data_IF_559551940597
#
_entry.id   IF_559551940597
#
_cell.length_a   1.000
_cell.length_b   1.000
_cell.length_c   1.000
_cell.angle_alpha   90.00
_cell.angle_beta   90.00
_cell.angle_gamma   90.00
#
_symmetry.space_group_name_H-M   'P 1'
#
loop_
_entity.id
_entity.type
_entity.pdbx_description
1 polymer ?
#
# COMPACT_ATOMS: atom_id res chain seq x y z
N UNK A 1 7.79 -8.06 20.31
CA UNK A 1 6.68 -9.10 19.42
C UNK A 1 7.75 -8.85 18.31
N UNK A 2 7.69 -7.31 17.43
CA UNK A 2 8.26 -7.43 15.97
C UNK A 2 9.60 -7.08 16.31
N UNK A 3 10.28 -7.43 16.84
CA UNK A 3 12.28 -7.47 16.90
C UNK A 3 12.53 -8.62 16.70
N UNK A 4 11.76 -10.11 17.07
CA UNK A 4 12.08 -11.34 16.62
C UNK A 4 11.58 -11.40 15.09
N UNK A 5 11.35 -10.41 14.12
CA UNK A 5 10.65 -11.12 12.80
C UNK A 5 11.45 -9.64 11.80
N UNK A 6 13.21 -9.53 11.78
CA UNK A 6 13.42 -8.68 11.00
C UNK A 6 12.57 -8.46 9.60
N UNK A 7 11.94 -8.81 8.89
CA UNK A 7 10.98 -8.28 7.99
C UNK A 7 9.82 -7.16 8.46
N UNK A 8 9.16 -7.81 9.47
CA UNK A 8 8.36 -7.02 9.79
C UNK A 8 8.28 -5.82 10.21
N UNK A 9 9.63 -5.65 11.08
CA UNK A 9 10.82 -4.49 11.00
C UNK A 9 10.94 -3.73 10.08
N UNK A 10 11.25 -4.51 8.79
CA UNK A 10 11.47 -3.41 7.63
C UNK A 10 10.14 -2.79 7.15
N UNK A 11 9.36 -3.67 7.79
CA UNK A 11 7.97 -2.99 6.95
C UNK A 11 7.59 -1.29 7.45
N UNK A 12 7.69 -1.45 8.96
CA UNK A 12 7.43 -0.09 9.81
C UNK A 12 8.72 1.11 8.82
N UNK A 13 9.39 0.60 8.36
CA UNK A 13 10.52 1.74 7.62
C UNK A 13 9.37 2.42 6.18
N UNK A 14 8.35 1.70 5.78
CA UNK A 14 7.55 1.91 4.95
C UNK A 14 5.97 2.98 5.39
N UNK A 15 6.38 4.29 5.23
CA UNK A 15 5.85 5.22 5.35
C UNK A 15 4.07 4.62 5.16
N UNK A 16 3.72 5.32 6.76
CA UNK A 16 2.23 4.72 6.76
C UNK A 16 2.30 3.28 7.05
N UNK A 17 3.33 2.59 7.54
CA UNK A 17 2.99 1.50 7.82
C UNK A 17 3.57 1.40 9.57
N UNK A 18 3.18 1.17 10.38
CA UNK A 18 2.53 1.49 11.91
C UNK A 18 2.87 -0.08 12.65
N UNK A 19 2.97 -0.37 13.86
CA UNK A 19 3.60 -1.24 14.53
C UNK A 19 2.38 -2.17 14.75
N UNK A 20 1.28 -2.02 14.84
CA UNK A 20 -0.49 -2.94 14.44
C UNK A 20 0.06 -3.25 12.94
N UNK A 21 0.47 -2.36 12.02
CA UNK A 21 -0.03 -2.89 10.39
C UNK A 21 1.01 -3.89 10.18
N UNK A 22 2.24 -3.77 10.38
CA UNK A 22 3.56 -4.16 9.96
C UNK A 22 3.13 -6.17 10.17
N UNK A 23 3.08 -6.58 11.53
CA UNK A 23 2.37 -7.94 12.15
C UNK A 23 1.36 -8.20 11.66
N UNK A 24 0.17 -7.24 11.73
CA UNK A 24 -1.02 -7.81 10.77
C UNK A 24 -0.63 -8.05 9.32
N UNK A 25 0.07 -7.44 8.73
CA UNK A 25 0.57 -7.42 7.06
C UNK A 25 0.97 -9.30 6.67
N UNK A 26 2.67 -9.20 7.98
CA UNK A 26 3.19 -9.99 8.13
C UNK A 26 2.69 -11.25 7.72
N UNK A 27 1.68 -11.53 9.28
CA UNK A 27 0.90 -12.77 9.38
C UNK A 27 -0.09 -13.00 8.78
N UNK A 28 -1.20 -12.11 7.87
CA UNK A 28 -1.73 -12.89 6.77
C UNK A 28 -0.73 -13.34 5.39
N UNK A 29 0.42 -12.34 5.25
CA UNK A 29 0.82 -13.05 3.71
C UNK A 29 2.03 -13.50 3.74
N UNK A 30 2.56 -13.93 4.96
CA UNK A 30 3.69 -14.32 5.15
C UNK A 30 5.50 -13.91 4.28
N UNK A 31 5.48 -14.65 3.08
CA UNK A 31 6.68 -14.40 1.97
C UNK A 31 5.96 -13.78 1.22
N UNK A 32 4.75 -13.67 1.16
CA UNK A 32 4.08 -13.52 -0.33
C UNK A 32 4.02 -14.09 -1.87
N UNK A 33 4.91 -15.66 -1.67
CA UNK A 33 5.58 -16.35 -2.48
C UNK A 33 4.18 -16.38 -3.31
N UNK A 34 3.07 -16.42 -2.74
CA UNK A 34 1.71 -17.00 -3.27
C UNK A 34 0.85 -16.32 -4.61
N UNK A 35 1.47 -15.40 -4.10
CA UNK A 35 1.33 -13.68 -5.53
C UNK A 35 2.55 -13.96 -6.04
N UNK A 36 2.05 -13.62 -7.64
CA UNK A 36 3.13 -13.59 -9.01
C UNK A 36 3.99 -12.52 -9.31
N UNK A 37 3.00 -11.11 -8.30
CA UNK A 37 3.66 -10.22 -8.59
C UNK A 37 2.91 -9.26 -7.49
N UNK A 38 3.28 -7.75 -7.42
CA UNK A 38 2.94 -7.07 -6.05
C UNK A 38 1.31 -6.43 -6.36
N UNK A 39 1.05 -6.37 -7.83
CA UNK A 39 -0.33 -6.00 -8.36
C UNK A 39 -1.05 -6.58 -8.18
N UNK A 40 -1.15 -8.55 -7.94
CA UNK A 40 -1.85 -9.14 -7.38
C UNK A 40 -1.87 -9.55 -5.93
N UNK A 41 -1.08 -9.00 -4.95
CA UNK A 41 -1.59 -8.83 -3.54
C UNK A 41 -2.38 -7.51 -3.95
N UNK A 42 -1.83 -6.19 -4.06
CA UNK A 42 -2.83 -4.76 -4.36
C UNK A 42 -4.28 -5.27 -4.72
N UNK A 43 -4.55 -6.58 -5.71
CA UNK A 43 -5.87 -6.91 -5.86
C UNK A 43 -5.98 -7.82 -4.79
N UNK A 44 -5.60 -8.85 -4.22
CA UNK A 44 -6.07 -9.46 -3.10
C UNK A 44 -6.60 -8.70 -1.89
N UNK A 45 -6.02 -7.61 -1.66
CA UNK A 45 -6.34 -6.85 -0.62
C UNK A 45 -7.92 -5.43 -0.86
N UNK A 46 -8.18 -5.86 -2.43
CA UNK A 46 -9.73 -5.17 -2.43
C UNK A 46 -9.01 -3.69 -3.32
N UNK A 47 -7.68 -3.23 -3.37
CA UNK A 47 -7.07 -1.92 -3.14
C UNK A 47 -7.13 -1.28 -4.84
N UNK A 48 -7.78 -2.00 -6.07
CA UNK A 48 -7.51 -2.11 -7.26
C UNK A 48 -9.29 -1.55 -7.65
N UNK A 49 -9.51 -0.94 -8.83
CA UNK A 49 -10.27 -0.39 -9.12
C UNK A 49 -11.13 -1.66 -9.65
N UNK A 50 -12.64 -1.77 -9.34
CA UNK A 50 -13.59 -2.74 -9.95
C UNK A 50 -13.70 -2.72 -11.47
N UNK A 51 -13.30 -3.97 -12.14
CA UNK A 51 -13.61 -3.46 -13.43
C UNK A 51 -15.15 -3.96 -14.08
N UNK A 52 -15.88 -3.12 -14.81
CA UNK A 52 -17.33 -3.97 -15.26
C UNK A 52 -17.63 -3.18 -16.67
N UNK A 53 -17.67 -3.99 -17.68
CA UNK A 53 -18.42 -3.95 -19.35
C UNK A 53 -18.69 -5.11 -19.39
N UNK A 54 -19.01 -5.03 -20.68
CA UNK A 54 -19.52 -6.18 -21.39
C UNK A 54 -19.20 -5.68 -22.46
N UNK A 55 -18.80 -6.85 -23.45
CA UNK A 55 -18.44 -6.06 -25.26
C UNK A 55 -17.11 -5.72 -25.59
N UNK A 56 -16.29 -5.81 -24.97
CA UNK A 56 -14.88 -4.94 -25.02
C UNK A 56 -14.98 -3.51 -24.45
N UNK A 57 -15.95 -3.11 -23.94
CA UNK A 57 -15.65 -1.69 -23.18
C UNK A 57 -15.54 -2.12 -22.00
N UNK A 58 -14.28 -1.93 -21.38
CA UNK A 58 -13.74 -1.32 -19.85
C UNK A 58 -13.95 -0.29 -19.18
N UNK A 59 -15.17 -0.32 -18.14
CA UNK A 59 -15.41 0.85 -17.48
C UNK A 59 -14.62 0.49 -15.84
N UNK A 60 -13.96 1.69 -15.56
CA UNK A 60 -13.48 1.73 -14.08
C UNK A 60 -14.44 2.10 -13.12
N UNK A 61 -14.78 0.99 -12.20
CA UNK A 61 -15.44 1.84 -10.65
C UNK A 61 -14.57 2.59 -9.74
N UNK A 62 -15.80 1.84 -8.69
CA UNK A 62 -15.08 1.97 -7.16
C UNK A 62 -13.94 1.38 -7.02
N UNK A 63 -12.82 0.71 -5.74
CA UNK A 63 -12.24 0.32 -5.16
C UNK A 63 -13.10 -1.36 -5.33
N UNK A 64 -12.36 -2.37 -5.89
CA UNK A 64 -13.46 -3.57 -5.59
C UNK A 64 -13.73 -3.97 -4.14
N UNK A 65 -13.05 -3.44 -3.22
CA UNK A 65 -13.08 -4.21 -1.86
C UNK A 65 -13.31 -5.41 -1.69
N UNK A 66 -12.90 -6.53 -2.41
CA UNK A 66 -12.84 -7.80 -2.31
C UNK A 66 -11.84 -7.89 -0.86
N UNK A 67 -11.47 -9.22 -0.59
CA UNK A 67 -10.60 -9.56 0.41
C UNK A 67 -10.99 -9.05 1.51
N UNK A 68 -9.69 -9.15 2.19
CA UNK A 68 -9.32 -8.59 4.02
C UNK A 68 -10.37 -6.74 4.34
N UNK A 69 -11.03 -6.68 4.68
CA UNK A 69 -11.50 -5.39 5.17
C UNK A 69 -10.21 -5.24 6.39
N UNK A 70 -9.91 -5.73 7.35
CA UNK A 70 -9.08 -5.51 8.20
C UNK A 70 -7.56 -4.56 7.69
N UNK A 71 -7.03 -5.90 7.00
CA UNK A 71 -6.05 -4.98 6.58
C UNK A 71 -5.98 -4.02 5.30
N UNK A 72 -7.01 -3.89 4.66
CA UNK A 72 -7.47 -2.57 3.91
C UNK A 72 -7.73 -1.57 4.57
N UNK A 73 -8.36 -2.11 6.15
CA UNK A 73 -8.43 -0.63 6.71
C UNK A 73 -7.02 0.21 7.43
N UNK A 74 -6.21 -0.86 7.90
CA UNK A 74 -5.12 -0.42 8.47
C UNK A 74 -4.44 0.57 7.38
N UNK A 75 -4.22 0.16 6.09
CA UNK A 75 -3.10 0.49 5.25
C UNK A 75 -4.55 1.37 4.43
N UNK A 76 -5.50 1.75 4.43
CA UNK A 76 -5.88 3.08 4.26
C UNK A 76 -5.84 4.26 5.42
N UNK A 77 -6.01 3.98 6.59
CA UNK A 77 -5.43 4.86 7.62
C UNK A 77 -4.13 5.16 7.83
N UNK A 78 -3.02 4.50 7.38
CA UNK A 78 -1.87 4.60 7.23
C UNK A 78 -1.54 5.55 5.99
N UNK A 79 -2.70 5.19 4.90
CA UNK A 79 -2.43 6.49 3.69
C UNK A 79 -2.90 7.90 3.84
N UNK A 80 -3.86 8.41 4.76
CA UNK A 80 -4.45 9.42 5.33
C UNK A 80 -3.37 10.10 6.19
N UNK A 81 -2.71 9.25 7.26
CA UNK A 81 -1.56 9.50 7.37
C UNK A 81 -0.72 10.11 6.56
N UNK A 82 -0.23 9.68 5.87
CA UNK A 82 1.05 10.26 4.61
C UNK A 82 0.16 11.70 3.89
N UNK A 83 -0.82 11.09 3.28
CA UNK A 83 -1.73 12.26 2.80
C UNK A 83 -1.57 13.66 3.79
N UNK A 84 -1.75 13.49 5.30
CA UNK A 84 -1.89 14.49 6.01
C UNK A 84 -0.47 15.35 5.99
N UNK A 85 0.50 15.21 5.80
CA UNK A 85 1.66 15.58 6.02
C UNK A 85 2.36 15.13 4.66
N UNK A 86 1.94 15.40 3.62
CA UNK A 86 2.43 15.41 2.19
C UNK A 86 2.56 16.36 1.33
N UNK A 87 2.04 17.47 2.22
CA UNK A 87 2.01 19.31 1.54
C UNK A 87 3.69 19.41 2.44
N UNK A 88 4.23 18.72 3.67
CA UNK A 88 5.12 19.50 4.57
C UNK A 88 6.31 18.54 4.51
N UNK A 89 6.50 17.44 3.15
CA UNK A 89 7.61 16.35 2.77
C UNK A 89 7.67 16.72 1.76
N UNK A 90 8.95 17.00 1.85
CA UNK A 90 10.02 17.03 -0.03
C UNK A 90 10.48 15.73 0.01
N UNK A 91 9.00 15.07 -0.30
CA UNK A 91 9.64 13.34 -1.17
C UNK A 91 8.68 12.70 -2.29
N UNK A 92 9.63 12.26 -3.09
CA UNK A 92 9.05 12.26 -4.39
C UNK A 92 7.08 11.36 -3.85
N UNK A 93 7.28 10.09 -3.51
CA UNK A 93 5.60 10.12 -2.43
C UNK A 93 4.79 11.14 -2.38
N UNK A 94 5.24 12.00 -1.57
CA UNK A 94 4.99 12.70 -0.94
C UNK A 94 4.10 14.13 -2.10
N UNK A 95 5.05 14.38 -3.32
CA UNK A 95 4.93 15.26 -4.60
C UNK A 95 3.89 14.15 -5.30
N UNK A 96 4.03 13.41 -5.63
CA UNK A 96 3.10 12.36 -6.36
C UNK A 96 1.80 12.21 -5.48
N UNK A 97 1.29 12.36 -4.55
CA UNK A 97 0.16 12.49 -4.11
C UNK A 97 -0.41 13.57 -3.81
N UNK A 98 0.53 14.89 -3.94
CA UNK A 98 -0.31 16.13 -3.79
C UNK A 98 -0.92 16.30 -5.42
N UNK A 99 -0.35 15.87 -6.28
CA UNK A 99 -0.51 16.09 -7.47
C UNK A 99 -2.18 15.28 -7.87
N UNK A 100 -2.01 14.02 -7.07
CA UNK A 100 -2.72 13.31 -7.58
C UNK A 100 -4.29 13.72 -6.81
N UNK A 101 -3.93 14.50 -5.55
CA UNK A 101 -5.25 14.71 -4.78
C UNK A 101 -5.64 16.11 -5.69
N UNK A 102 -4.82 16.92 -6.64
CA UNK A 102 -5.51 17.67 -7.33
C UNK A 102 -6.05 17.64 -7.78
N UNK A 103 -5.62 16.01 -8.92
CA UNK A 103 -6.43 15.61 -10.02
C UNK A 103 -7.72 15.14 -9.82
N UNK A 104 -8.09 14.35 -9.03
CA UNK A 104 -8.54 13.39 -8.93
C UNK A 104 -9.48 13.34 -7.30
N UNK A 105 -9.05 14.03 -6.74
CA UNK A 105 -9.41 14.31 -5.58
C UNK A 105 -8.92 13.33 -3.92
N UNK A 106 -9.06 14.22 -3.17
CA UNK A 106 -8.13 13.47 -1.93
C UNK A 106 -8.17 11.94 -1.40
N UNK A 107 -9.65 11.69 -1.45
CA UNK A 107 -9.88 10.39 -1.38
C UNK A 107 -9.23 9.52 -2.45
N UNK A 108 -9.24 9.56 -3.36
CA UNK A 108 -8.79 9.12 -4.81
C UNK A 108 -7.27 8.74 -3.99
N UNK A 109 -6.34 10.09 -3.85
CA UNK A 109 -5.07 9.90 -3.94
C UNK A 109 -4.47 9.20 -2.36
N UNK A 110 -5.66 9.36 -1.23
CA UNK A 110 -5.43 7.98 -0.33
C UNK A 110 -5.52 7.03 -0.52
N UNK A 111 -6.49 6.11 -1.42
CA UNK A 111 -6.25 5.06 -2.16
C UNK A 111 -4.99 4.71 -3.06
N UNK A 112 -4.87 5.53 -4.23
CA UNK A 112 -3.64 5.57 -4.35
C UNK A 112 -2.35 5.05 -4.08
N UNK A 113 -2.45 5.48 -2.55
CA UNK A 113 -1.17 5.77 -1.43
C UNK A 113 -1.39 4.31 -0.93
N UNK A 114 -2.25 3.79 -0.49
CA UNK A 114 -2.74 2.63 -0.27
C UNK A 114 -2.10 1.72 -1.06
N UNK A 115 -2.81 2.07 -2.44
CA UNK A 115 -2.01 0.86 -3.47
C UNK A 115 -0.72 0.39 -3.44
N UNK A 116 0.14 2.19 -3.45
CA UNK A 116 1.35 1.71 -3.51
C UNK A 116 2.18 1.48 -2.28
N UNK A 117 1.94 1.70 -1.01
CA UNK A 117 2.44 0.85 0.08
C UNK A 117 2.55 -0.56 0.14
N UNK A 118 0.98 -1.37 -0.54
CA UNK A 118 0.74 -2.56 -0.54
C UNK A 118 1.84 -3.27 -1.57
N UNK A 119 1.74 -2.55 -2.82
CA UNK A 119 3.14 -2.90 -3.68
C UNK A 119 4.56 -2.79 -3.08
N UNK A 120 4.57 -2.05 -2.16
CA UNK A 120 6.28 -2.04 -2.27
C UNK A 120 6.08 -3.12 -0.43
N UNK A 121 5.02 -3.44 0.45
CA UNK A 121 5.01 -4.58 1.47
C UNK A 121 5.33 -5.34 0.37
N UNK A 122 5.14 -6.01 -0.59
CA UNK A 122 4.75 -7.54 -1.28
C UNK A 122 6.34 -7.60 -1.77
N UNK A 123 6.95 -6.45 -2.02
CA UNK A 123 8.34 -6.16 -2.73
C UNK A 123 9.42 -6.66 -1.53
N UNK A 124 9.22 -6.28 -0.36
CA UNK A 124 9.75 -6.49 0.88
C UNK A 124 9.19 -7.69 1.47
N UNK A 125 8.44 -8.16 1.59
CA UNK A 125 8.04 -9.60 2.27
C UNK A 125 8.66 -10.71 0.98
N UNK A 126 8.85 -10.45 -0.11
CA UNK A 126 9.44 -11.06 -1.33
C UNK A 126 11.03 -11.43 -1.50
N UNK A 127 11.16 -9.85 -1.77
CA UNK A 127 13.02 -9.67 -1.66
C UNK A 127 13.66 -9.32 -0.43
N UNK A 128 12.97 -9.33 0.61
CA UNK A 128 13.80 -9.27 1.71
C UNK A 128 13.57 -7.29 2.52
N UNK A 129 14.38 -7.43 3.37
CA UNK A 129 14.33 -5.82 4.08
C UNK A 129 15.10 -4.94 3.13
N UNK A 130 16.07 -5.11 2.47
CA UNK A 130 17.27 -4.48 1.92
C UNK A 130 16.08 -3.89 0.25
N UNK A 131 15.51 -4.25 0.05
CA UNK A 131 14.73 -4.11 -1.26
C UNK A 131 14.12 -2.72 -1.29
N UNK A 132 14.32 -2.04 -0.59
CA UNK A 132 13.23 -0.85 -0.24
C UNK A 132 14.12 0.22 -0.91
N UNK A 133 14.12 1.46 -2.05
CA UNK A 133 14.46 2.34 -2.64
C UNK A 133 14.80 3.03 -1.44
N UNK A 134 16.06 3.66 -1.00
CA UNK A 134 16.26 4.32 -0.02
C UNK A 134 15.40 5.71 0.56
N UNK A 135 14.90 6.17 -0.78
CA UNK A 135 13.81 7.57 -0.68
C UNK A 135 12.52 6.93 -0.37
N UNK A 136 11.91 6.09 -0.36
CA UNK A 136 10.89 4.89 0.64
C UNK A 136 11.19 4.46 1.90
N UNK A 137 12.33 4.48 2.30
CA UNK A 137 12.21 4.34 3.78
C UNK A 137 12.29 5.80 4.08
N UNK A 138 11.84 5.23 5.92
CA UNK A 138 11.37 6.82 6.58
C UNK A 138 13.21 6.76 7.21
N UNK A 139 13.56 7.72 7.64
CA UNK A 139 15.02 8.03 8.24
C UNK A 139 15.13 7.63 9.61
#
# INVERSE_FOLDING_TARGET
MIEQYPVAKALTCIKGIGPITAPALYASIGKGVQFKNARQLAAWLGLVPQQTGTGGRVRLGPISKRGDTYLRMLLIHGARVVMRWANQLNDPLSHWAVQLAERRGKHKAIVGIANKTARMVWVVLHKGPDSLPVHYRTA
#
